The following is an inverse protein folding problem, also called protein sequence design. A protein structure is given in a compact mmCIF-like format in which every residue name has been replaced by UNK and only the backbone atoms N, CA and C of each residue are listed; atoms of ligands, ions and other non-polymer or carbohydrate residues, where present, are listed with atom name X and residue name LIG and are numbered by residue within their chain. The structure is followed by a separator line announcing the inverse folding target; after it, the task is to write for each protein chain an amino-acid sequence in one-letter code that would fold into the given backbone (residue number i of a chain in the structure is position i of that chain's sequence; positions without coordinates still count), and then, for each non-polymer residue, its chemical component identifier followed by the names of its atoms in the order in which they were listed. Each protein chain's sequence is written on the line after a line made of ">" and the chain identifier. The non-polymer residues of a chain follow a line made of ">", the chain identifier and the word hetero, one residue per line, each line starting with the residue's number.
data_IF_094983855403
#
_entry.id   IF_094983855403
#
_cell.length_a   1.000
_cell.length_b   1.000
_cell.length_c   1.000
_cell.angle_alpha   90.00
_cell.angle_beta   90.00
_cell.angle_gamma   90.00
#
_symmetry.space_group_name_H-M   'P 1'
#
loop_
_entity.id
_entity.type
_entity.pdbx_description
1 polymer ?
#
# COMPACT_ATOMS: atom_id res chain seq x y z
N UNK A 1 -21.70 37.31 -29.11
CA UNK A 1 -22.40 36.79 -30.35
C UNK A 1 -23.71 35.28 -29.84
N UNK A 2 -24.25 35.36 -29.98
CA UNK A 2 -25.38 34.36 -29.85
C UNK A 2 -24.79 32.73 -29.53
N UNK A 3 -26.08 32.51 -28.52
CA UNK A 3 -27.40 31.97 -28.33
C UNK A 3 -27.98 31.43 -26.94
N UNK A 4 -28.76 32.07 -26.23
CA UNK A 4 -30.15 31.89 -25.80
C UNK A 4 -30.67 30.67 -26.39
N UNK A 5 -30.82 29.44 -25.63
CA UNK A 5 -32.58 28.78 -25.33
C UNK A 5 -32.92 28.45 -24.17
N UNK A 6 -33.58 29.46 -22.76
CA UNK A 6 -35.28 29.36 -22.43
C UNK A 6 -35.93 27.70 -22.61
N UNK A 7 -36.36 28.05 -21.26
CA UNK A 7 -37.95 27.33 -21.69
C UNK A 7 -38.16 25.93 -20.97
N UNK A 8 -39.14 25.13 -20.38
CA UNK A 8 -40.23 25.58 -19.97
C UNK A 8 -40.53 24.93 -18.98
N UNK A 9 -41.57 24.87 -17.68
CA UNK A 9 -42.81 24.55 -16.92
C UNK A 9 -43.64 23.14 -17.17
N UNK A 10 -43.28 22.73 -15.76
CA UNK A 10 -44.88 22.19 -15.63
C UNK A 10 -45.69 20.94 -15.77
N UNK A 11 -45.44 19.85 -15.28
CA UNK A 11 -46.89 19.39 -14.91
C UNK A 11 -46.89 18.27 -13.20
N UNK A 12 -47.50 18.46 -12.46
CA UNK A 12 -48.69 18.54 -12.28
C UNK A 12 -48.91 16.83 -12.17
N UNK A 13 -49.19 15.77 -10.94
CA UNK A 13 -50.21 15.50 -10.83
C UNK A 13 -50.49 13.87 -11.53
N UNK A 14 -50.20 12.89 -10.19
CA UNK A 14 -50.27 11.47 -10.52
C UNK A 14 -50.15 10.84 -8.85
N UNK A 15 -51.00 11.28 -7.89
CA UNK A 15 -51.30 10.17 -6.33
C UNK A 15 -51.26 9.10 -6.90
N UNK A 16 -50.77 8.38 -7.27
CA UNK A 16 -50.74 6.83 -7.33
C UNK A 16 -50.46 6.42 -5.90
N UNK A 17 -51.69 5.74 -4.96
CA UNK A 17 -51.54 4.84 -3.55
C UNK A 17 -51.51 3.84 -4.07
N UNK A 18 -49.88 3.04 -3.75
CA UNK A 18 -48.96 1.94 -3.94
C UNK A 18 -49.42 1.84 -2.68
N UNK A 19 -50.28 0.68 -2.30
CA UNK A 19 -50.17 -0.21 -1.42
C UNK A 19 -48.91 -1.09 -1.28
N UNK A 20 -47.70 -0.79 -0.49
CA UNK A 20 -46.47 -1.47 -0.56
C UNK A 20 -46.32 -2.26 0.55
N UNK A 21 -46.99 -3.32 0.43
CA UNK A 21 -46.89 -4.82 1.04
C UNK A 21 -45.38 -4.87 1.48
N UNK A 22 -44.46 -4.56 2.80
CA UNK A 22 -43.44 -4.60 2.73
C UNK A 22 -43.35 -6.00 3.66
N UNK A 23 -42.95 -6.68 2.27
CA UNK A 23 -42.08 -8.35 2.83
C UNK A 23 -40.97 -8.34 3.37
N UNK A 24 -40.95 -8.23 4.92
CA UNK A 24 -39.52 -7.86 5.44
C UNK A 24 -39.19 -9.45 5.40
N UNK A 25 -38.18 -9.38 3.97
CA UNK A 25 -37.36 -10.13 4.00
C UNK A 25 -36.13 -10.00 5.02
N UNK A 26 -36.04 -10.45 5.90
CA UNK A 26 -35.04 -10.57 7.03
C UNK A 26 -33.59 -11.11 6.29
N UNK A 27 -33.38 -10.94 5.07
CA UNK A 27 -31.62 -11.51 4.78
C UNK A 27 -30.94 -11.26 5.73
N UNK A 28 -30.57 -12.57 6.29
CA UNK A 28 -29.48 -12.33 7.54
C UNK A 28 -28.02 -11.71 6.38
N UNK A 29 -28.08 -10.69 6.73
CA UNK A 29 -26.77 -9.79 6.29
C UNK A 29 -25.81 -10.61 6.65
N UNK A 30 -25.11 -11.22 5.66
CA UNK A 30 -23.62 -11.87 5.80
C UNK A 30 -22.90 -10.44 6.04
N UNK A 31 -22.11 -10.35 7.62
CA UNK A 31 -21.54 -10.12 8.40
C UNK A 31 -20.23 -10.14 7.41
N UNK A 32 -19.90 -9.06 6.15
CA UNK A 32 -18.24 -9.43 5.71
C UNK A 32 -17.00 -9.16 7.23
N UNK A 33 -16.84 -10.58 7.51
CA UNK A 33 -15.27 -10.19 8.56
C UNK A 33 -14.63 -9.29 7.89
N UNK A 34 -14.44 -8.13 8.70
CA UNK A 34 -13.31 -7.26 8.58
C UNK A 34 -12.46 -8.22 7.96
N UNK A 35 -11.64 -7.59 6.93
CA UNK A 35 -10.50 -8.51 6.38
C UNK A 35 -9.61 -7.85 7.55
N UNK A 36 -9.13 -8.16 8.12
CA UNK A 36 -7.94 -7.88 9.48
C UNK A 36 -7.16 -7.35 8.54
N UNK A 37 -6.93 -6.41 8.22
CA UNK A 37 -5.46 -5.70 7.48
C UNK A 37 -4.38 -5.83 8.40
N UNK A 38 -3.33 -6.31 8.42
CA UNK A 38 -2.21 -6.77 8.93
C UNK A 38 -1.61 -5.05 9.26
N UNK A 39 -0.85 -5.18 10.27
CA UNK A 39 -0.33 -3.79 10.99
C UNK A 39 1.50 -4.18 10.41
N UNK A 40 1.83 -3.55 9.98
CA UNK A 40 3.59 -3.45 9.77
C UNK A 40 4.19 -3.07 11.05
N UNK A 41 5.71 -3.85 10.64
CA UNK A 41 6.33 -3.91 12.03
C UNK A 41 7.66 -2.96 11.55
N UNK A 42 7.57 -1.87 11.33
CA UNK A 42 8.07 -0.94 11.01
C UNK A 42 9.85 -0.26 11.68
N UNK A 43 9.93 -0.66 13.01
CA UNK A 43 11.21 -0.52 13.58
C UNK A 43 12.06 -1.90 13.81
N UNK A 44 13.01 -2.16 13.04
CA UNK A 44 14.00 -3.33 13.39
C UNK A 44 14.42 -3.87 14.47
N UNK A 45 14.30 -3.22 15.24
CA UNK A 45 15.03 -2.98 16.86
C UNK A 45 14.02 -3.84 17.61
N UNK A 46 12.38 -3.47 17.34
CA UNK A 46 11.30 -4.63 17.90
C UNK A 46 11.00 -6.03 16.88
N UNK A 47 11.26 -6.45 17.60
CA UNK A 47 10.57 -8.02 17.26
C UNK A 47 9.29 -8.00 16.57
N UNK A 48 8.95 -8.52 15.49
CA UNK A 48 7.63 -8.63 14.54
C UNK A 48 7.04 -10.14 15.43
N UNK A 49 6.23 -9.75 15.96
CA UNK A 49 5.37 -11.49 16.51
C UNK A 49 3.78 -11.33 14.89
N UNK A 50 4.84 -12.06 14.16
CA UNK A 50 4.34 -12.99 12.98
C UNK A 50 4.34 -14.47 12.73
N UNK A 51 3.59 -15.04 12.14
CA UNK A 51 3.83 -16.57 12.06
C UNK A 51 5.36 -16.93 10.46
N UNK A 52 4.90 -15.55 9.86
CA UNK A 52 5.82 -15.67 8.79
C UNK A 52 7.08 -15.69 8.87
N UNK A 53 8.12 -16.22 7.92
CA UNK A 53 9.27 -15.90 7.84
C UNK A 53 9.51 -15.02 6.51
N UNK A 54 10.05 -13.84 6.96
CA UNK A 54 10.49 -12.54 5.60
C UNK A 54 11.69 -12.52 5.88
N UNK A 55 12.40 -12.33 4.56
CA UNK A 55 13.37 -12.39 4.18
C UNK A 55 14.26 -10.68 4.68
N UNK A 56 15.83 -10.67 4.65
CA UNK A 56 16.11 -9.68 5.41
C UNK A 56 15.48 -8.19 4.63
N UNK A 57 15.69 -8.47 3.57
CA UNK A 57 15.37 -7.35 2.72
C UNK A 57 13.37 -6.69 2.75
N UNK A 58 12.94 -7.43 3.40
CA UNK A 58 11.41 -7.58 3.17
C UNK A 58 11.09 -6.69 4.12
N UNK A 59 9.97 -5.89 4.13
CA UNK A 59 9.11 -4.98 5.00
C UNK A 59 8.07 -6.36 5.80
N UNK A 60 8.56 -6.73 7.44
CA UNK A 60 7.62 -7.51 8.16
C UNK A 60 6.44 -6.68 8.58
N UNK A 61 5.48 -7.57 8.69
CA UNK A 61 4.21 -7.01 9.28
C UNK A 61 3.77 -8.51 10.09
N UNK A 62 2.64 -8.16 10.71
CA UNK A 62 1.60 -9.53 11.35
C UNK A 62 0.85 -10.08 10.57
N UNK A 63 1.90 -11.40 10.50
CA UNK A 63 0.58 -12.61 9.96
C UNK A 63 -0.26 -13.49 10.66
N UNK A 64 -1.70 -13.25 10.80
CA UNK A 64 -2.43 -14.54 11.77
C UNK A 64 -2.10 -15.38 11.31
N UNK A 65 -2.15 -16.60 12.11
CA UNK A 65 -1.82 -17.73 12.22
C UNK A 65 -2.64 -18.90 10.96
N UNK A 66 -3.59 -18.48 10.50
CA UNK A 66 -4.52 -19.10 9.84
C UNK A 66 -4.97 -18.40 8.66
N UNK A 67 -3.83 -17.43 8.05
CA UNK A 67 -4.15 -15.87 7.49
C UNK A 67 -3.40 -16.76 5.66
N UNK A 68 -4.09 -17.45 4.77
CA UNK A 68 -3.94 -17.67 3.80
C UNK A 68 -3.31 -16.24 2.46
N UNK A 69 -4.30 -15.33 2.43
CA UNK A 69 -3.77 -14.21 1.51
C UNK A 69 -4.14 -13.58 2.59
N UNK A 70 -3.08 -12.45 2.96
CA UNK A 70 -3.12 -11.06 3.83
C UNK A 70 -2.17 -9.77 3.42
N UNK A 71 -3.17 -8.91 3.23
CA UNK A 71 -2.72 -7.43 3.07
C UNK A 71 -2.53 -6.54 3.97
N UNK A 72 -1.33 -5.57 4.03
CA UNK A 72 -1.37 -4.65 5.12
C UNK A 72 -2.36 -3.68 5.24
N UNK A 73 -2.29 -2.50 6.26
CA UNK A 73 -3.18 -1.38 5.78
C UNK A 73 -1.86 -0.27 4.86
N UNK A 74 -2.46 0.41 3.99
CA UNK A 74 -2.05 1.01 3.29
C UNK A 74 -1.20 2.03 4.17
N UNK A 75 -0.01 2.53 3.90
CA UNK A 75 1.39 3.04 4.82
C UNK A 75 2.12 4.04 3.57
N UNK A 76 3.02 4.52 4.34
CA UNK A 76 3.83 5.68 3.39
C UNK A 76 5.37 4.87 3.44
N UNK A 77 5.95 4.90 2.31
CA UNK A 77 7.24 5.08 2.39
C UNK A 77 8.09 6.01 1.74
N UNK A 78 8.97 6.17 2.22
CA UNK A 78 10.12 7.15 1.35
C UNK A 78 11.15 6.41 -0.14
N UNK A 79 10.87 6.27 -1.08
CA UNK A 79 11.54 5.75 -2.06
C UNK A 79 13.05 6.30 -2.11
N UNK A 80 14.26 5.69 -1.56
CA UNK A 80 15.27 6.27 -1.71
C UNK A 80 15.97 5.95 -3.15
N UNK A 81 15.73 4.61 -3.79
CA UNK A 81 15.97 4.37 -5.34
C UNK A 81 15.31 3.78 -5.62
N UNK A 82 15.41 3.91 -6.73
CA UNK A 82 14.25 2.92 -8.11
C UNK A 82 15.41 2.72 -9.35
N UNK A 83 15.22 1.27 -10.06
CA UNK A 83 16.10 1.03 -10.44
C UNK A 83 14.10 0.44 -11.85
N UNK A 84 14.69 1.24 -13.25
CA UNK A 84 13.53 0.05 -14.04
C UNK A 84 13.90 -1.70 -14.05
N UNK A 85 12.88 -2.13 -13.92
CA UNK A 85 12.71 -3.41 -13.87
C UNK A 85 12.83 -3.78 -15.60
N UNK A 86 13.51 -4.74 -16.11
CA UNK A 86 13.04 -5.42 -17.35
C UNK A 86 12.30 -6.98 -17.07
N UNK A 87 11.65 -7.30 -17.72
CA UNK A 87 11.70 -8.70 -17.45
C UNK A 87 12.86 -9.63 -16.96
N UNK A 88 13.71 -9.98 -16.54
CA UNK A 88 14.95 -10.31 -16.07
C UNK A 88 14.56 -10.10 -14.29
N UNK A 89 15.09 -11.12 -13.42
CA UNK A 89 15.21 -10.77 -12.36
C UNK A 89 16.52 -10.41 -11.75
N UNK A 90 17.37 -9.92 -12.63
CA UNK A 90 18.51 -9.94 -12.71
C UNK A 90 19.09 -8.15 -11.65
N UNK A 91 18.48 -7.57 -12.65
CA UNK A 91 17.96 -6.93 -12.11
C UNK A 91 17.50 -6.12 -10.69
N UNK A 92 18.46 -5.68 -9.48
CA UNK A 92 18.13 -5.67 -8.32
C UNK A 92 18.91 -4.50 -7.43
N UNK A 93 18.30 -3.78 -6.36
CA UNK A 93 19.33 -3.17 -5.45
C UNK A 93 19.82 -4.18 -4.50
N UNK A 94 20.90 -3.96 -4.87
CA UNK A 94 21.98 -5.24 -3.91
C UNK A 94 22.17 -4.80 -2.06
N UNK A 95 22.06 -6.10 -1.68
CA UNK A 95 21.85 -6.35 -0.01
C UNK A 95 22.65 -5.01 0.66
N UNK A 96 24.03 -4.99 0.11
CA UNK A 96 25.01 -4.16 0.56
C UNK A 96 24.61 -2.86 0.69
N UNK A 97 24.00 -2.36 -0.37
CA UNK A 97 23.32 -0.85 -0.19
C UNK A 97 21.95 -0.25 0.66
N UNK A 98 21.31 -1.86 0.55
CA UNK A 98 20.25 -1.57 1.78
C UNK A 98 20.34 -1.72 2.98
N UNK A 99 21.93 -1.62 3.30
CA UNK A 99 22.36 -2.19 4.89
C UNK A 99 23.09 -0.68 4.52
N UNK A 100 23.45 -0.07 3.74
CA UNK A 100 24.21 1.09 4.02
C UNK A 100 23.11 1.97 4.56
N UNK A 101 22.01 1.90 3.70
CA UNK A 101 20.78 2.82 3.67
C UNK A 101 20.33 2.76 5.52
N UNK A 102 19.77 1.40 5.75
CA UNK A 102 19.65 0.88 7.00
C UNK A 102 20.29 1.32 8.42
N UNK A 103 21.86 1.15 7.76
CA UNK A 103 22.73 2.26 8.77
C UNK A 103 22.06 3.66 9.39
N UNK A 104 21.89 4.12 8.01
CA UNK A 104 21.26 5.74 8.26
C UNK A 104 19.76 5.75 9.08
N UNK A 105 19.11 4.58 9.27
CA UNK A 105 17.64 4.75 9.68
C UNK A 105 17.00 3.60 10.41
N UNK A 106 18.10 3.78 11.67
CA UNK A 106 18.15 2.53 12.49
C UNK A 106 16.50 2.31 13.01
N UNK A 107 15.74 3.27 13.31
CA UNK A 107 14.50 3.06 14.06
C UNK A 107 13.90 2.58 13.11
N UNK A 108 14.22 2.66 11.29
CA UNK A 108 12.73 2.55 10.27
C UNK A 108 13.51 1.67 9.78
N UNK A 109 12.67 0.57 9.18
CA UNK A 109 13.05 -0.56 8.75
C UNK A 109 13.21 0.19 6.89
N UNK A 110 14.27 -0.47 6.70
CA UNK A 110 14.91 -0.67 5.35
C UNK A 110 14.51 -1.57 4.23
N UNK A 111 13.60 -1.58 3.19
CA UNK A 111 13.57 -2.83 2.70
C UNK A 111 13.66 -2.62 1.05
N UNK A 112 13.37 -3.53 -0.10
CA UNK A 112 13.54 -3.63 -0.90
C UNK A 112 12.54 -4.56 -1.96
N UNK A 113 12.27 -4.40 -3.17
CA UNK A 113 11.27 -5.24 -3.40
C UNK A 113 12.26 -5.97 -4.68
N UNK A 114 12.01 -7.09 -4.68
CA UNK A 114 12.46 -8.37 -5.46
C UNK A 114 11.55 -8.40 -7.08
N UNK A 115 11.76 -9.58 -7.11
CA UNK A 115 11.39 -10.32 -8.46
C UNK A 115 9.79 -10.38 -7.82
N UNK A 116 8.84 -10.68 -9.01
CA UNK A 116 7.94 -11.35 -8.68
C UNK A 116 7.89 -12.63 -8.33
N UNK A 117 8.30 -13.39 -7.01
CA UNK A 117 8.14 -14.63 -7.11
C UNK A 117 7.11 -14.87 -5.62
N UNK A 118 6.53 -16.39 -5.78
CA UNK A 118 5.59 -17.04 -5.08
C UNK A 118 6.17 -16.32 -3.15
N UNK A 119 7.67 -16.48 -3.04
CA UNK A 119 8.26 -16.86 -1.81
C UNK A 119 8.63 -15.38 -1.35
N UNK A 120 8.19 -13.98 -2.52
CA UNK A 120 8.86 -12.71 -1.88
C UNK A 120 7.30 -11.46 -2.10
N UNK A 121 7.39 -10.71 -0.62
CA UNK A 121 6.29 -9.91 -1.23
C UNK A 121 6.02 -8.77 -2.07
N UNK A 122 5.22 -8.65 -2.37
CA UNK A 122 4.60 -7.45 -3.59
C UNK A 122 4.73 -6.45 -2.81
N UNK A 123 4.65 -5.58 -3.58
CA UNK A 123 4.46 -4.05 -3.36
C UNK A 123 3.39 -2.72 -3.99
N UNK A 124 2.24 -2.90 -3.48
CA UNK A 124 1.13 -2.08 -4.47
C UNK A 124 1.52 -0.63 -4.28
N UNK A 125 1.58 0.07 -5.65
CA UNK A 125 1.49 1.54 -5.45
C UNK A 125 -0.20 1.82 -5.49
N UNK A 126 0.11 3.10 -4.26
CA UNK A 126 -1.27 3.17 -3.97
C UNK A 126 -1.74 4.72 -4.38
N UNK A 127 -0.80 5.02 -5.04
CA UNK A 127 -0.28 7.00 -4.97
C UNK A 127 -1.20 7.07 -6.74
N UNK A 128 -0.98 6.04 -7.69
CA UNK A 128 -1.93 6.25 -8.92
C UNK A 128 -3.42 6.39 -8.67
N UNK A 129 -3.94 6.30 -9.64
CA UNK A 129 -5.49 6.04 -10.23
C UNK A 129 -5.67 4.76 -9.82
N UNK A 130 -4.94 4.02 -10.65
CA UNK A 130 -4.68 2.38 -10.50
C UNK A 130 -3.64 1.98 -9.84
N UNK A 131 -4.18 1.06 -9.32
CA UNK A 131 -3.18 0.10 -8.58
C UNK A 131 -2.32 -1.08 -8.92
N UNK A 132 -0.78 -0.98 -8.79
CA UNK A 132 0.28 -1.45 -9.56
C UNK A 132 0.78 -2.30 -8.97
N UNK A 133 1.72 -3.33 -9.53
CA UNK A 133 2.68 -3.76 -8.73
C UNK A 133 3.88 -2.99 -8.87
N UNK A 134 4.76 -2.52 -7.99
CA UNK A 134 5.75 -1.68 -8.04
C UNK A 134 6.63 -2.64 -9.02
N UNK A 135 6.96 -3.97 -8.50
CA UNK A 135 7.67 -4.89 -8.76
C UNK A 135 7.81 -5.17 -10.45
N UNK A 136 6.63 -5.04 -10.95
CA UNK A 136 6.37 -5.11 -12.45
C UNK A 136 7.50 -4.06 -13.16
N UNK A 137 7.50 -3.17 -13.15
CA UNK A 137 8.12 -1.69 -13.84
C UNK A 137 9.18 -1.28 -12.92
N UNK A 138 9.40 -1.70 -11.81
CA UNK A 138 10.44 -1.22 -11.13
C UNK A 138 10.96 -1.71 -9.83
N UNK A 139 12.15 -1.57 -9.26
CA UNK A 139 12.67 -2.43 -8.25
C UNK A 139 13.39 -1.15 -7.78
N UNK A 140 12.88 -0.92 -6.13
CA UNK A 140 12.88 -0.19 -5.23
C UNK A 140 13.35 -0.60 -4.18
N UNK A 141 14.47 0.73 -3.62
CA UNK A 141 14.66 0.13 -1.90
C UNK A 141 14.13 1.68 -1.36
N UNK A 142 13.54 1.51 -0.33
CA UNK A 142 12.90 2.51 0.60
C UNK A 142 12.64 2.34 1.85
N UNK A 143 12.50 3.55 2.79
CA UNK A 143 12.53 2.99 4.06
C UNK A 143 10.95 3.63 4.86
N UNK A 144 10.76 2.38 5.44
CA UNK A 144 9.31 2.63 5.93
C UNK A 144 8.78 3.79 7.49
N UNK A 145 8.29 4.49 6.65
CA UNK A 145 7.49 5.79 6.79
C UNK A 145 6.27 6.23 8.07
N UNK A 146 5.72 5.06 8.00
CA UNK A 146 4.40 5.20 8.94
C UNK A 146 3.14 5.11 8.27
N UNK A 147 1.77 5.13 8.74
CA UNK A 147 0.72 5.46 8.15
C UNK A 147 0.08 6.30 8.15
N UNK A 148 0.87 7.69 8.53
CA UNK A 148 0.04 8.89 8.54
C UNK A 148 1.32 9.59 7.35
N UNK A 149 0.80 10.53 6.82
CA UNK A 149 1.07 11.38 5.70
C UNK A 149 2.14 12.37 6.76
N UNK A 150 1.79 12.94 7.93
CA UNK A 150 2.92 13.74 7.92
C UNK A 150 3.52 13.52 8.81
N UNK A 151 3.88 11.75 9.37
CA UNK A 151 5.20 11.40 9.21
C UNK A 151 5.85 11.03 8.54
N UNK A 152 5.36 10.70 7.53
CA UNK A 152 6.24 10.68 5.97
C UNK A 152 7.46 11.93 5.85
N UNK A 153 6.03 12.77 5.88
CA UNK A 153 6.90 14.51 5.64
C UNK A 153 8.04 14.39 6.31
N UNK A 154 7.96 14.01 8.08
CA UNK A 154 8.99 14.31 8.59
C UNK A 154 9.83 13.65 7.92
N UNK A 155 9.65 11.81 7.91
CA UNK A 155 10.47 11.28 7.75
C UNK A 155 11.52 11.74 6.44
N UNK A 156 10.64 12.29 5.36
CA UNK A 156 11.09 13.03 3.91
C UNK A 156 12.43 13.80 4.52
N UNK A 157 11.94 14.85 5.31
CA UNK A 157 13.36 15.69 5.59
C UNK A 157 14.39 14.99 6.14
N UNK A 158 14.31 14.54 7.25
CA UNK A 158 15.49 13.24 7.76
C UNK A 158 16.04 12.65 6.70
N UNK A 159 15.38 11.84 5.59
CA UNK A 159 16.12 11.67 4.52
C UNK A 159 16.91 12.49 3.35
N UNK A 160 15.93 13.59 3.23
CA UNK A 160 16.92 14.75 2.35
C UNK A 160 17.86 15.28 3.04
N UNK A 161 17.86 15.69 4.42
CA UNK A 161 19.29 16.09 5.44
C UNK A 161 20.21 15.23 5.28
N UNK A 162 20.36 13.94 4.95
CA UNK A 162 21.51 13.37 4.57
C UNK A 162 22.59 13.43 3.42
N UNK A 163 21.72 14.29 2.43
CA UNK A 163 22.48 14.27 0.93
C UNK A 163 22.44 13.45 0.07
N UNK A 164 22.07 12.26 0.53
CA UNK A 164 22.74 10.70 -0.19
C UNK A 164 21.62 10.69 -1.02
N UNK A 165 20.47 10.61 -0.54
CA UNK A 165 19.20 10.30 -1.58
C UNK A 165 18.28 11.34 -2.04
N UNK A 166 19.42 12.67 -3.48
CA UNK A 166 18.54 13.44 -3.82
C UNK A 166 16.76 12.89 -4.62
N UNK A 167 16.99 11.86 -5.11
CA UNK A 167 15.90 11.61 -6.01
C UNK A 167 14.37 11.33 -4.94
N UNK A 168 14.78 11.11 -3.13
CA UNK A 168 13.66 10.58 -2.65
C UNK A 168 12.67 11.08 -2.38
N UNK A 169 11.24 10.25 -2.43
CA UNK A 169 9.92 10.61 -2.67
C UNK A 169 8.95 10.00 -1.79
N UNK A 170 8.25 10.61 -1.52
CA UNK A 170 6.68 9.91 -0.67
C UNK A 170 6.47 8.91 -1.28
N UNK A 171 6.19 7.60 -1.25
CA UNK A 171 4.70 7.06 -1.84
C UNK A 171 3.75 6.13 -0.67
N UNK A 172 2.44 6.20 -1.34
CA UNK A 172 1.71 5.39 -0.50
C UNK A 172 1.52 3.84 -0.96
N UNK A 173 1.79 2.99 -0.09
CA UNK A 173 2.07 1.78 -0.38
C UNK A 173 0.89 0.76 0.11
N UNK A 174 1.30 -0.51 -0.40
CA UNK A 174 0.10 -1.58 0.43
C UNK A 174 0.93 -2.78 0.06
N UNK A 175 1.20 -4.04 1.06
CA UNK A 175 2.39 -4.86 0.74
C UNK A 175 1.22 -6.36 1.23
N UNK A 176 1.79 -7.75 0.82
CA UNK A 176 0.88 -8.84 0.86
C UNK A 176 1.37 -9.73 1.58
N UNK A 177 1.22 -10.93 2.45
CA UNK A 177 1.36 -12.28 2.02
C UNK A 177 0.38 -13.18 1.23
N UNK A 178 1.18 -13.91 0.73
CA UNK A 178 0.61 -15.06 -0.11
C UNK A 178 1.25 -16.18 0.49
N UNK A 179 0.69 -16.96 1.41
CA UNK A 179 0.71 -18.15 2.09
C UNK A 179 0.76 -19.86 1.27
N UNK A 180 -0.10 -19.38 0.10
CA UNK A 180 -1.04 -20.73 -0.91
C UNK A 180 -0.06 -21.25 -1.29
#
# INVERSE_FOLDING_TARGET
>A
MISSTLLRRLACGFAAVMVVTFIDASTPGQRRRSTTHAAICGNPRIPCQTIATFQPNDLPFRVPKNAVIVDTVPFYAIILQSMASNDSCDVFIPERDRLAAQALFPDHKVFSSRCADPENLFYLDLSSRQTRNLSETHRIMAVYAGTAIAEARKMLAVVKATGKFPSANIRRMRTGFNGT
#
